data_IF_669682200404
#
_entry.id   IF_669682200404
#
_cell.length_a   1.000
_cell.length_b   1.000
_cell.length_c   1.000
_cell.angle_alpha   90.00
_cell.angle_beta   90.00
_cell.angle_gamma   90.00
#
_symmetry.space_group_name_H-M   'P 1'
#
loop_
_entity.id
_entity.type
_entity.pdbx_description
1 polymer ?
#
# COMPACT_ATOMS: atom_id res chain seq x y z
N UNK A 1 -3.50 6.46 -2.38
CA UNK A 1 -2.94 4.60 -3.35
C UNK A 1 -4.22 3.68 -3.36
N UNK A 2 -4.09 3.30 -1.83
CA UNK A 2 -5.48 2.18 -1.70
C UNK A 2 -6.58 2.68 -2.67
N UNK A 3 -7.27 4.04 -3.04
CA UNK A 3 -8.04 4.98 -3.36
C UNK A 3 -7.91 4.44 -4.96
N UNK A 4 -6.73 4.61 -5.52
CA UNK A 4 -6.22 4.34 -6.63
C UNK A 4 -6.74 3.18 -7.80
N UNK A 5 -7.14 1.95 -6.29
CA UNK A 5 -7.51 0.71 -6.41
C UNK A 5 -9.08 0.82 -7.14
N UNK A 6 -10.04 1.43 -6.33
CA UNK A 6 -11.19 1.63 -6.35
C UNK A 6 -11.90 1.33 -7.42
N UNK A 7 -11.54 2.34 -8.64
CA UNK A 7 -12.09 2.11 -10.04
C UNK A 7 -12.09 0.04 -10.53
N UNK A 8 -10.96 -0.14 -10.30
CA UNK A 8 -10.72 -1.74 -10.75
C UNK A 8 -11.26 -2.80 -9.75
N UNK A 9 -12.02 -2.73 -8.31
CA UNK A 9 -12.72 -3.25 -7.89
C UNK A 9 -14.20 -3.70 -8.27
N UNK A 10 -14.93 -5.07 -7.65
CA UNK A 10 -16.08 -5.25 -7.90
C UNK A 10 -16.63 -4.40 -7.30
N UNK A 11 -17.96 -3.89 -7.82
CA UNK A 11 -19.42 -2.99 -8.19
C UNK A 11 -20.79 -3.16 -7.48
N UNK A 12 -21.28 -3.00 -6.36
CA UNK A 12 -20.63 -2.39 -5.23
C UNK A 12 -19.38 -2.70 -4.47
N UNK A 13 -18.61 -1.69 -4.16
CA UNK A 13 -17.05 -2.21 -3.40
C UNK A 13 -17.92 -2.66 -2.01
N UNK A 14 -16.98 -3.54 -1.93
CA UNK A 14 -17.12 -4.52 -0.28
C UNK A 14 -17.05 -3.09 1.12
N UNK A 15 -18.10 -2.49 1.44
CA UNK A 15 -18.20 -1.55 2.43
C UNK A 15 -17.01 -1.87 3.59
N UNK A 16 -16.76 -2.75 4.12
CA UNK A 16 -15.50 -3.06 4.73
C UNK A 16 -14.36 -2.23 4.56
N UNK A 17 -14.21 -2.25 3.06
CA UNK A 17 -12.65 -1.52 2.32
C UNK A 17 -12.78 0.11 2.50
N UNK A 18 -14.06 0.16 2.39
CA UNK A 18 -14.37 1.81 2.52
C UNK A 18 -14.38 2.24 3.98
N UNK A 19 -14.88 1.49 4.58
CA UNK A 19 -14.77 1.88 6.12
C UNK A 19 -13.47 1.85 6.30
N UNK A 20 -12.56 0.98 6.03
CA UNK A 20 -10.77 0.91 6.50
C UNK A 20 -10.49 2.08 5.96
N UNK A 21 -10.81 2.53 5.23
CA UNK A 21 -9.87 4.18 4.30
C UNK A 21 -10.74 5.66 4.86
N UNK A 22 -11.62 4.93 5.37
CA UNK A 22 -12.47 6.33 6.28
C UNK A 22 -12.20 6.49 7.38
N UNK A 23 -12.01 4.86 8.14
CA UNK A 23 -11.00 5.32 9.36
C UNK A 23 -9.65 5.79 9.70
N UNK A 24 -8.90 5.40 8.76
CA UNK A 24 -7.67 6.31 8.31
C UNK A 24 -7.82 7.42 8.38
N UNK A 25 -8.10 7.51 7.29
CA UNK A 25 -8.50 8.99 7.15
C UNK A 25 -9.24 9.63 8.79
N UNK A 26 -9.92 9.60 9.01
CA UNK A 26 -10.14 9.94 10.56
C UNK A 26 -8.82 10.14 11.57
N UNK A 27 -8.38 8.98 11.56
CA UNK A 27 -7.40 8.54 12.53
C UNK A 27 -6.01 9.67 11.86
N UNK A 28 -5.84 9.52 11.02
CA UNK A 28 -5.01 10.73 10.21
C UNK A 28 -4.89 12.55 10.54
N UNK A 29 -6.66 12.46 10.79
CA UNK A 29 -7.04 13.78 11.85
C UNK A 29 -7.30 14.04 12.84
N UNK A 30 -6.93 12.66 13.77
CA UNK A 30 -6.67 12.74 15.32
C UNK A 30 -8.42 12.27 15.89
N UNK A 31 -9.33 12.12 14.69
CA UNK A 31 -10.78 11.72 15.22
C UNK A 31 -11.22 10.64 15.66
N UNK A 32 -10.25 9.47 15.29
CA UNK A 32 -10.27 8.25 15.70
C UNK A 32 -9.11 7.39 16.38
N UNK A 33 -9.63 6.58 16.99
CA UNK A 33 -8.32 6.14 18.19
C UNK A 33 -7.96 5.20 17.41
N UNK A 34 -6.19 3.70 18.04
CA UNK A 34 -5.85 3.03 17.31
C UNK A 34 -6.84 1.85 17.55
N UNK A 35 -7.53 1.60 18.65
CA UNK A 35 -8.79 0.84 18.74
C UNK A 35 -9.40 0.56 17.30
N UNK A 36 -9.97 1.76 16.99
CA UNK A 36 -10.67 1.30 15.74
C UNK A 36 -10.29 1.26 14.44
N UNK A 37 -8.95 1.72 14.06
CA UNK A 37 -8.46 1.57 12.98
C UNK A 37 -7.86 -0.15 13.32
N UNK A 38 -7.59 -1.09 14.06
CA UNK A 38 -7.44 -2.28 14.49
C UNK A 38 -8.65 -2.77 13.54
N UNK A 39 -9.96 -2.65 14.83
CA UNK A 39 -10.95 -2.87 14.30
C UNK A 39 -11.19 -2.87 12.49
N UNK A 40 -11.46 -2.05 11.94
CA UNK A 40 -11.58 -1.68 10.80
C UNK A 40 -10.47 -2.37 9.87
N UNK A 41 -8.87 -3.00 10.63
CA UNK A 41 -8.27 -3.89 10.01
C UNK A 41 -8.89 -4.99 9.83
N UNK A 42 -8.89 -5.44 10.65
CA UNK A 42 -9.65 -6.91 11.13
C UNK A 42 -10.29 -7.43 10.16
N UNK A 43 -11.60 -6.15 9.96
CA UNK A 43 -12.76 -6.32 8.98
C UNK A 43 -12.31 -6.56 7.37
N UNK A 44 -11.48 -5.23 7.06
CA UNK A 44 -11.24 -5.52 5.90
C UNK A 44 -9.89 -6.82 5.39
N UNK A 45 -9.19 -7.17 6.50
CA UNK A 45 -8.79 -8.69 6.26
C UNK A 45 -9.81 -9.85 5.90
N UNK A 46 -11.17 -9.81 7.13
CA UNK A 46 -12.03 -10.99 6.50
C UNK A 46 -12.79 -10.85 5.11
N UNK A 47 -13.05 -9.35 4.76
CA UNK A 47 -13.40 -9.53 3.21
C UNK A 47 -12.76 -9.77 2.34
N UNK A 48 -10.89 -9.81 2.57
CA UNK A 48 -9.91 -10.30 1.79
C UNK A 48 -9.87 -11.71 1.75
N UNK A 49 -10.75 -12.34 2.92
CA UNK A 49 -10.50 -14.23 2.65
C UNK A 49 -11.93 -14.46 2.52
N UNK A 50 -13.05 -13.68 1.84
CA UNK A 50 -14.32 -13.83 1.82
C UNK A 50 -14.41 -13.36 0.21
N UNK A 51 -13.12 -12.37 -0.16
CA UNK A 51 -13.01 -11.94 -1.48
C UNK A 51 -13.74 -13.53 -2.53
N UNK A 52 -14.20 -13.10 -3.61
CA UNK A 52 -14.31 -14.11 -4.85
C UNK A 52 -13.20 -13.86 -5.97
N UNK A 53 -13.11 -12.50 -6.30
CA UNK A 53 -12.48 -12.33 -7.37
C UNK A 53 -10.90 -12.07 -6.77
N UNK A 54 -9.84 -12.18 -7.30
CA UNK A 54 -8.38 -12.08 -6.77
C UNK A 54 -8.41 -10.89 -6.49
N UNK A 55 -8.55 -9.73 -7.51
CA UNK A 55 -8.17 -8.08 -7.54
C UNK A 55 -9.26 -7.66 -6.10
N UNK A 56 -10.22 -7.70 -5.86
CA UNK A 56 -10.92 -7.73 -4.44
C UNK A 56 -10.21 -8.31 -3.54
N UNK A 57 -9.65 -9.34 -3.41
CA UNK A 57 -8.79 -9.65 -2.47
C UNK A 57 -7.68 -9.18 -2.06
N UNK A 58 -6.98 -8.51 -3.19
CA UNK A 58 -5.88 -7.46 -3.14
C UNK A 58 -5.94 -6.25 -2.36
N UNK A 59 -6.50 -5.45 -2.96
CA UNK A 59 -7.67 -4.25 -2.95
C UNK A 59 -8.23 -4.66 -1.35
N UNK A 60 -8.68 -5.09 -0.52
CA UNK A 60 -8.88 -5.33 0.58
C UNK A 60 -7.60 -5.61 1.80
N UNK A 61 -6.92 -6.66 1.15
CA UNK A 61 -5.14 -6.45 1.89
C UNK A 61 -4.74 -5.13 2.17
N UNK A 62 -4.99 -4.59 0.72
CA UNK A 62 -4.43 -3.32 0.90
C UNK A 62 -4.48 -2.03 1.74
N UNK A 63 -6.18 -2.23 2.25
CA UNK A 63 -7.12 -1.31 2.48
C UNK A 63 -6.82 -1.43 4.18
N UNK A 64 -6.65 -3.11 4.59
CA UNK A 64 -6.29 -3.13 5.92
C UNK A 64 -5.39 -2.99 5.95
N UNK A 65 -4.01 -3.01 5.51
CA UNK A 65 -2.56 -2.53 5.97
C UNK A 65 -2.69 -1.29 5.75
N UNK A 66 -3.16 -0.53 5.42
CA UNK A 66 -3.34 1.18 4.84
C UNK A 66 -3.67 1.28 6.51
N UNK A 67 -5.19 1.04 6.95
CA UNK A 67 -5.73 1.25 8.15
C UNK A 67 -4.82 0.54 9.48
N UNK A 68 -4.27 0.01 9.52
CA UNK A 68 -3.40 -0.78 10.21
C UNK A 68 -2.25 0.02 10.25
N UNK A 69 -1.46 0.81 9.93
CA UNK A 69 -0.13 1.74 9.96
C UNK A 69 -1.05 2.72 10.91
N UNK A 70 -1.87 2.88 11.72
CA UNK A 70 -2.57 3.62 12.35
C UNK A 70 -1.76 3.05 13.86
N UNK A 71 -2.16 1.58 13.75
CA UNK A 71 -1.48 0.74 15.34
C UNK A 71 -0.12 0.64 14.93
N UNK A 72 0.79 0.45 14.21
CA UNK A 72 2.20 -0.17 13.65
C UNK A 72 2.78 0.36 12.35
N UNK A 73 3.84 1.14 11.93
CA UNK A 73 4.45 1.59 10.85
C UNK A 73 4.97 0.81 10.22
N UNK A 74 4.89 -0.64 10.86
CA UNK A 74 5.02 -1.65 9.67
C UNK A 74 4.25 -2.47 8.79
N UNK A 75 2.98 -1.74 9.15
CA UNK A 75 2.07 -2.23 7.97
C UNK A 75 2.26 -1.41 6.67
N UNK A 76 2.34 -0.25 6.78
CA UNK A 76 2.59 0.71 5.66
C UNK A 76 3.20 -0.43 4.60
N UNK A 77 4.32 -1.06 4.46
CA UNK A 77 4.98 -1.79 2.86
C UNK A 77 3.87 -3.01 2.97
N UNK A 78 2.76 -3.26 3.81
CA UNK A 78 1.61 -3.80 3.26
C UNK A 78 1.05 -3.54 2.61
N UNK A 79 0.51 -2.39 2.74
CA UNK A 79 -0.27 -1.57 1.97
C UNK A 79 0.08 -1.35 0.23
N UNK A 80 1.50 -0.60 0.09
CA UNK A 80 2.12 -0.87 -0.85
C UNK A 80 1.99 -1.91 -2.01
N UNK A 81 2.53 -2.87 -0.78
CA UNK A 81 2.63 -4.06 -1.78
C UNK A 81 1.61 -4.83 -2.36
N UNK A 82 0.98 -4.61 -1.28
CA UNK A 82 -0.47 -5.77 -1.86
C UNK A 82 -1.85 -4.36 -2.73
N UNK A 83 -1.66 -3.24 -3.22
CA UNK A 83 -1.70 -2.35 -4.13
C UNK A 83 -0.72 -2.62 -5.23
N UNK A 84 0.53 -3.22 -5.20
CA UNK A 84 0.76 -3.04 -6.78
C UNK A 84 0.06 -4.96 -7.20
N UNK A 85 0.53 -5.59 -6.14
CA UNK A 85 -0.08 -6.92 -6.59
C UNK A 85 -2.03 -6.86 -6.92
N UNK A 86 -2.57 -5.80 -6.59
CA UNK A 86 -4.07 -5.94 -7.09
C UNK A 86 -4.15 -5.70 -9.01
N UNK A 87 -2.94 -4.59 -9.04
CA UNK A 87 -2.91 -4.57 -10.56
C UNK A 87 -2.69 -5.50 -10.76
N UNK A 88 -1.38 -6.30 -10.64
CA UNK A 88 -0.60 -7.31 -11.42
C UNK A 88 -2.16 -7.97 -11.79
N UNK A 89 -2.69 -8.82 -10.90
CA UNK A 89 -4.00 -9.86 -11.26
C UNK A 89 -4.82 -9.01 -12.34
N UNK A 90 -4.86 -7.98 -12.10
CA UNK A 90 -5.61 -7.33 -13.38
C UNK A 90 -5.31 -7.07 -14.45
N UNK A 91 -4.23 -7.68 -14.72
CA UNK A 91 -3.48 -7.93 -16.22
C UNK A 91 -2.96 -6.60 -16.55
N UNK A 92 -3.09 -5.29 -15.62
CA UNK A 92 -2.23 -4.31 -16.54
C UNK A 92 -1.00 -4.49 -16.91
N UNK A 93 -0.72 -3.53 -18.28
CA UNK A 93 0.82 -3.34 -18.57
C UNK A 93 1.94 -2.96 -17.21
N UNK A 94 3.23 -3.73 -17.17
CA UNK A 94 4.50 -3.80 -16.28
C UNK A 94 4.50 -1.80 -16.50
N UNK A 95 3.82 -1.28 -17.30
CA UNK A 95 4.48 0.33 -17.23
C UNK A 95 3.44 0.82 -16.49
N UNK A 96 2.45 0.91 -16.32
CA UNK A 96 1.10 0.47 -15.56
C UNK A 96 2.02 0.31 -13.93
N UNK A 97 1.92 -0.68 -13.53
CA UNK A 97 2.44 -1.15 -12.35
C UNK A 97 3.86 -0.74 -11.65
N UNK A 98 4.62 0.06 -12.95
CA UNK A 98 5.72 0.74 -13.06
C UNK A 98 5.13 2.10 -12.20
N UNK A 99 4.49 2.82 -12.50
CA UNK A 99 4.26 4.19 -12.72
C UNK A 99 3.79 4.16 -11.16
N UNK A 100 2.57 3.42 -11.09
CA UNK A 100 2.35 3.29 -9.62
C UNK A 100 3.26 2.83 -8.25
N UNK A 101 3.99 2.16 -8.55
CA UNK A 101 4.80 2.10 -7.84
C UNK A 101 5.94 3.27 -7.49
N UNK A 102 6.60 3.67 -8.73
CA UNK A 102 7.22 5.00 -8.41
C UNK A 102 6.44 5.88 -7.77
N UNK A 103 5.25 6.62 -8.54
CA UNK A 103 3.58 7.60 -7.42
C UNK A 103 4.11 6.86 -5.93
N UNK A 104 3.85 5.85 -5.50
CA UNK A 104 4.11 5.59 -3.98
C UNK A 104 5.27 5.69 -3.61
N UNK A 105 6.39 5.79 -4.48
CA UNK A 105 7.84 6.19 -3.88
C UNK A 105 8.30 7.50 -3.15
N UNK A 106 7.27 8.23 -4.44
CA UNK A 106 7.28 10.12 -4.35
C UNK A 106 6.53 10.56 -3.19
N UNK A 107 5.27 9.74 -2.68
CA UNK A 107 5.08 10.02 -1.24
C UNK A 107 5.60 10.28 -0.01
N UNK A 108 6.76 9.18 -0.61
CA UNK A 108 7.48 8.98 0.99
C UNK A 108 8.80 10.43 1.55
N UNK A 109 8.57 11.30 2.43
CA UNK A 109 9.41 12.18 2.45
C UNK A 109 10.69 11.44 2.37
N UNK A 110 11.35 12.63 1.73
CA UNK A 110 12.99 12.62 1.67
C UNK A 110 13.92 11.62 2.61
N UNK A 111 13.58 11.90 3.83
CA UNK A 111 14.12 11.80 5.33
C UNK A 111 14.40 10.46 5.37
N UNK A 112 13.33 9.64 5.09
CA UNK A 112 12.94 8.12 5.32
C UNK A 112 12.95 7.03 3.95
N UNK A 113 12.95 7.99 2.73
CA UNK A 113 12.59 7.23 1.61
C UNK A 113 13.79 6.07 1.63
N UNK A 114 14.92 6.67 1.66
CA UNK A 114 15.92 5.06 1.64
C UNK A 114 15.89 4.19 2.44
N UNK A 115 15.39 4.57 3.57
CA UNK A 115 14.71 3.30 4.57
C UNK A 115 14.03 2.62 4.16
N UNK A 116 12.85 3.02 3.86
CA UNK A 116 11.72 2.63 3.15
C UNK A 116 12.30 1.48 2.45
N UNK A 117 12.94 2.42 1.29
CA UNK A 117 13.01 1.28 -0.33
C UNK A 117 14.20 0.70 0.37
N UNK A 118 14.85 0.52 0.95
CA UNK A 118 15.89 -0.64 1.35
C UNK A 118 14.88 -1.92 1.90
N UNK A 119 13.47 -1.69 2.65
CA UNK A 119 12.50 -3.05 2.65
C UNK A 119 11.77 -3.53 1.77
N UNK A 120 11.48 -2.38 0.53
CA UNK A 120 10.68 -2.93 -0.45
C UNK A 120 11.45 -3.95 -1.12
N UNK A 121 12.94 -3.81 -1.11
CA UNK A 121 14.18 -4.95 -2.29
C UNK A 121 13.99 -6.49 -1.35
N UNK A 122 13.39 -6.28 -0.28
CA UNK A 122 13.24 -7.66 0.36
C UNK A 122 11.93 -7.83 0.02
N UNK A 123 10.91 -7.40 0.47
CA UNK A 123 9.48 -7.46 0.35
C UNK A 123 8.95 -7.59 -0.48
N UNK A 124 9.27 -7.04 -1.78
CA UNK A 124 8.59 -6.59 -3.04
C UNK A 124 9.67 -7.30 -4.16
N UNK A 125 10.71 -8.36 -3.88
CA UNK A 125 11.19 -8.83 -5.10
C UNK A 125 10.77 -10.09 -5.99
N UNK A 126 8.96 -10.20 -5.11
CA UNK A 126 8.19 -11.35 -5.99
C UNK A 126 7.48 -10.47 -6.80
N UNK A 127 7.75 -9.17 -6.90
CA UNK A 127 6.59 -8.16 -7.91
C UNK A 127 7.36 -8.13 -9.18
N UNK A 128 8.52 -8.48 -9.09
CA UNK A 128 9.35 -8.33 -10.62
C UNK A 128 9.26 -6.55 -10.73
N UNK A 129 9.38 -5.88 -9.93
CA UNK A 129 9.51 -4.37 -10.11
C UNK A 129 10.89 -3.49 -10.92
N UNK A 130 11.23 -2.63 -11.94
CA UNK A 130 12.30 -2.29 -11.74
C UNK A 130 12.65 -1.26 -10.56
N UNK A 131 13.69 -1.50 -9.92
CA UNK A 131 14.15 -0.16 -9.08
C UNK A 131 15.18 0.52 -9.72
N UNK A 132 15.06 1.93 -9.90
CA UNK A 132 16.08 2.63 -10.60
C UNK A 132 17.61 2.14 -10.05
N UNK A 133 18.65 2.63 -10.39
CA UNK A 133 19.60 2.72 -9.56
C UNK A 133 19.90 3.74 -8.21
N UNK A 134 20.59 3.47 -7.53
CA UNK A 134 20.63 4.34 -6.62
C UNK A 134 22.04 5.46 -6.83
N UNK A 135 20.96 6.35 -7.45
CA UNK A 135 22.35 7.71 -8.14
C UNK A 135 22.32 8.60 -6.47
N UNK A 136 21.27 8.63 -5.38
CA UNK A 136 21.92 9.59 -4.69
C UNK A 136 22.29 8.89 -3.17
N UNK A 137 23.16 7.44 -3.27
CA UNK A 137 24.33 6.75 -2.27
C UNK A 137 25.40 7.33 -3.00
N UNK A 138 25.56 7.70 -4.27
CA UNK A 138 27.12 8.12 -4.80
C UNK A 138 27.09 9.70 -4.67
N UNK A 139 26.42 10.53 -4.16
CA UNK A 139 26.53 11.92 -3.96
C UNK A 139 27.18 12.44 -2.51
N UNK A 140 26.64 11.36 -1.19
CA UNK A 140 27.97 12.01 -0.61
C UNK A 140 29.01 11.09 0.12
N UNK A 141 29.23 10.75 -1.07
CA UNK A 141 30.94 10.25 -0.99
C UNK A 141 32.13 10.78 -1.47
N UNK A 142 31.72 12.05 -2.27
CA UNK A 142 32.34 12.32 -2.67
C UNK A 142 32.75 14.31 -2.23
N UNK A 143 32.44 14.26 -0.73
CA UNK A 143 32.99 15.39 -0.12
C UNK A 143 33.50 15.11 1.04
N UNK A 144 34.98 14.21 0.68
CA UNK A 144 35.87 13.94 1.95
C UNK A 144 37.24 14.61 1.08
#
# INVERSE_FOLDING_TARGET
MVEHLLPYGSQPCDARIETALLTLQAWVQGTQGVSEARKASVAAHAAAREALEAKDKWIARAAGHAVATAHMADHAPGAAYYALKALQVLNLDQASIQAEFDWQKSQLPIEIRFLVESTFKTKFARLNLKYPPNKEASSHLLQR
#
